data_IF_391598989602
#
_entry.id   IF_391598989602
#
_cell.length_a   1.000
_cell.length_b   1.000
_cell.length_c   1.000
_cell.angle_alpha   90.00
_cell.angle_beta   90.00
_cell.angle_gamma   90.00
#
_symmetry.space_group_name_H-M   'P 1'
#
loop_
_entity.id
_entity.type
_entity.pdbx_description
1 polymer ?
#
# COMPACT_ATOMS: atom_id res chain seq x y z
N UNK A 1 -27.72 63.03 -16.98
CA UNK A 1 -26.76 64.02 -17.48
C UNK A 1 -25.60 63.91 -16.83
N UNK A 2 -24.42 63.02 -16.61
CA UNK A 2 -23.86 62.37 -18.03
C UNK A 2 -22.83 61.55 -16.75
N UNK A 3 -22.59 59.73 -17.40
CA UNK A 3 -21.36 59.04 -16.70
C UNK A 3 -20.61 59.28 -17.85
N UNK A 4 -19.29 58.68 -17.04
CA UNK A 4 -18.46 58.13 -18.32
C UNK A 4 -16.81 58.36 -17.07
N UNK A 5 -16.19 57.67 -16.05
CA UNK A 5 -15.00 56.38 -16.59
C UNK A 5 -13.75 57.04 -16.58
N UNK A 6 -13.18 56.88 -15.15
CA UNK A 6 -12.14 57.40 -15.18
C UNK A 6 -10.70 55.62 -15.64
N UNK A 7 -10.27 55.96 -16.53
CA UNK A 7 -9.42 55.11 -17.29
C UNK A 7 -7.77 54.44 -16.51
N UNK A 8 -7.88 53.64 -15.36
CA UNK A 8 -6.41 53.30 -14.53
C UNK A 8 -5.72 53.07 -15.63
N UNK A 9 -4.43 53.86 -15.61
CA UNK A 9 -3.39 53.03 -17.00
C UNK A 9 -2.32 51.81 -15.95
N UNK A 10 -2.42 50.83 -16.03
CA UNK A 10 -1.42 50.28 -15.46
C UNK A 10 0.04 50.38 -16.03
N UNK A 11 1.13 49.97 -15.34
CA UNK A 11 2.73 50.31 -15.76
C UNK A 11 2.93 49.00 -16.48
N UNK A 12 3.51 49.46 -17.38
CA UNK A 12 4.37 48.41 -18.36
C UNK A 12 6.00 47.83 -17.32
N UNK A 13 6.08 46.76 -16.63
CA UNK A 13 7.17 46.46 -15.93
C UNK A 13 8.09 45.52 -17.09
N UNK A 14 8.82 45.43 -17.89
CA UNK A 14 9.65 44.68 -18.31
C UNK A 14 10.47 43.68 -17.68
N UNK A 15 10.27 42.96 -16.89
CA UNK A 15 11.35 41.93 -15.99
C UNK A 15 12.30 41.52 -16.90
N UNK A 16 13.25 41.61 -17.43
CA UNK A 16 14.17 40.76 -17.85
C UNK A 16 14.80 39.28 -16.98
N UNK A 17 14.33 37.99 -17.27
CA UNK A 17 14.42 36.78 -16.33
C UNK A 17 15.80 36.76 -17.29
N UNK A 18 17.06 36.71 -16.94
CA UNK A 18 18.28 36.46 -16.77
C UNK A 18 18.08 34.95 -16.25
N UNK A 19 18.56 33.84 -17.03
CA UNK A 19 18.52 32.22 -16.83
C UNK A 19 20.25 32.30 -16.21
N UNK A 20 20.36 32.50 -14.63
CA UNK A 20 21.22 31.74 -14.26
C UNK A 20 21.36 30.27 -14.46
N UNK A 21 22.50 29.86 -15.22
CA UNK A 21 22.82 28.74 -15.34
C UNK A 21 23.70 28.74 -14.06
N UNK A 22 23.60 28.04 -13.06
CA UNK A 22 24.63 27.46 -11.86
C UNK A 22 25.17 26.50 -12.36
N UNK A 23 26.13 25.95 -12.79
CA UNK A 23 27.34 24.79 -12.20
C UNK A 23 26.59 23.25 -11.61
N UNK A 24 26.71 22.35 -12.72
CA UNK A 24 27.30 21.38 -12.10
C UNK A 24 28.15 21.18 -11.94
N UNK A 25 28.40 20.59 -10.35
CA UNK A 25 29.53 20.43 -10.11
C UNK A 25 29.65 21.03 -8.33
N UNK A 26 29.21 20.21 -7.44
CA UNK A 26 30.00 19.43 -6.37
C UNK A 26 29.13 18.96 -5.39
N UNK A 27 28.83 17.59 -4.96
CA UNK A 27 28.25 17.00 -4.36
C UNK A 27 28.58 15.55 -3.89
N UNK A 28 30.45 15.39 -3.87
CA UNK A 28 30.94 14.50 -3.11
C UNK A 28 31.81 15.24 -1.96
N UNK A 29 31.06 15.80 -1.50
CA UNK A 29 31.72 16.29 -0.17
C UNK A 29 30.63 16.76 0.89
N UNK A 30 29.59 16.15 1.02
CA UNK A 30 28.58 16.27 1.99
C UNK A 30 28.00 14.91 2.70
N UNK A 31 29.25 13.56 2.79
CA UNK A 31 28.94 12.34 3.53
C UNK A 31 29.71 12.13 4.81
N UNK A 32 30.59 12.82 5.01
CA UNK A 32 31.75 12.54 5.98
C UNK A 32 31.32 13.88 7.35
N UNK A 33 30.50 14.78 7.54
CA UNK A 33 30.31 15.72 8.79
C UNK A 33 29.01 15.35 9.65
N UNK A 34 28.38 14.33 9.37
CA UNK A 34 26.96 13.89 10.37
C UNK A 34 27.25 12.72 11.07
N UNK A 35 28.93 12.30 11.20
CA UNK A 35 29.08 11.51 12.21
C UNK A 35 30.25 11.55 12.90
N UNK A 36 29.81 13.03 13.42
CA UNK A 36 31.14 13.65 14.55
C UNK A 36 30.29 14.33 15.53
N UNK A 37 28.97 14.16 15.35
CA UNK A 37 28.03 15.06 16.67
C UNK A 37 27.05 14.18 17.59
N UNK A 38 27.13 12.40 17.79
CA UNK A 38 26.40 11.85 18.57
C UNK A 38 27.96 11.07 19.21
N UNK A 39 28.70 11.53 19.46
CA UNK A 39 29.87 11.19 20.30
C UNK A 39 30.27 11.63 21.73
N UNK A 40 29.49 13.01 21.99
CA UNK A 40 29.70 13.75 23.12
C UNK A 40 28.44 14.20 23.93
N UNK A 41 27.09 13.67 24.01
CA UNK A 41 26.61 13.38 25.10
C UNK A 41 26.43 11.91 26.12
N UNK A 42 27.34 11.22 25.64
CA UNK A 42 27.91 10.32 26.10
C UNK A 42 28.82 9.98 27.92
N UNK A 43 29.60 11.48 27.64
CA UNK A 43 30.51 11.50 28.21
C UNK A 43 30.13 12.35 29.65
N UNK A 44 28.66 12.82 30.17
CA UNK A 44 28.08 13.25 31.19
C UNK A 44 27.93 12.19 32.22
N UNK A 45 27.62 11.22 32.10
CA UNK A 45 26.91 10.01 33.12
C UNK A 45 28.30 9.42 33.62
N UNK A 46 28.59 9.93 35.11
CA UNK A 46 30.11 9.73 35.71
C UNK A 46 30.08 8.33 36.27
N UNK A 47 29.91 7.63 35.37
CA UNK A 47 29.96 5.78 35.58
C UNK A 47 31.38 5.63 35.35
N UNK A 48 32.41 6.09 36.10
CA UNK A 48 34.07 4.97 36.26
C UNK A 48 33.48 3.83 36.51
N UNK A 49 33.21 2.93 35.54
CA UNK A 49 33.42 1.49 35.63
C UNK A 49 35.13 1.42 35.73
N UNK A 50 35.78 0.97 36.67
CA UNK A 50 36.66 0.90 37.48
C UNK A 50 37.19 -0.99 36.03
N UNK A 51 38.15 -0.80 35.81
CA UNK A 51 38.48 -2.52 34.92
C UNK A 51 39.66 -2.78 35.85
N UNK A 52 38.70 -3.67 36.46
CA UNK A 52 39.57 -4.68 38.48
C UNK A 52 40.18 -5.63 36.95
N UNK A 53 41.43 -5.65 36.88
CA UNK A 53 42.05 -6.82 36.28
C UNK A 53 41.64 -8.17 37.30
N UNK A 54 41.19 -9.10 37.29
CA UNK A 54 40.73 -10.53 38.21
C UNK A 54 41.22 -11.33 36.78
N UNK A 55 42.71 -12.17 37.51
CA UNK A 55 43.10 -12.87 36.32
C UNK A 55 43.16 -14.60 37.58
N UNK A 56 43.06 -15.42 36.81
CA UNK A 56 43.13 -17.17 36.57
C UNK A 56 41.67 -17.85 37.13
N UNK A 57 42.19 -18.61 35.83
CA UNK A 57 40.91 -20.14 36.07
C UNK A 57 41.13 -20.60 34.40
N UNK A 58 41.77 -21.06 34.49
CA UNK A 58 41.98 -22.29 33.65
C UNK A 58 41.02 -23.17 33.68
N UNK A 59 40.26 -24.09 32.82
CA UNK A 59 40.01 -25.05 32.74
C UNK A 59 38.73 -25.34 32.11
N UNK A 60 38.72 -25.97 30.53
CA UNK A 60 37.19 -26.29 30.13
C UNK A 60 37.38 -26.42 28.52
N UNK A 61 38.41 -26.78 28.14
CA UNK A 61 38.32 -26.96 26.34
C UNK A 61 37.24 -27.87 25.82
N UNK A 62 36.24 -27.25 25.11
CA UNK A 62 35.29 -28.15 24.04
C UNK A 62 34.78 -27.28 23.23
N UNK A 63 35.18 -27.74 22.23
CA UNK A 63 34.79 -28.04 21.01
C UNK A 63 33.87 -26.73 20.29
N UNK A 64 34.56 -26.31 19.01
CA UNK A 64 34.37 -25.37 17.71
C UNK A 64 34.41 -25.79 16.97
N UNK A 65 33.63 -26.52 16.60
CA UNK A 65 33.38 -26.80 14.63
C UNK A 65 31.58 -26.67 14.40
N UNK A 66 31.38 -25.97 13.45
CA UNK A 66 30.25 -26.58 12.59
C UNK A 66 29.53 -24.79 12.20
N UNK A 67 29.84 -23.78 11.44
CA UNK A 67 29.06 -22.95 10.38
C UNK A 67 30.11 -23.21 9.32
N UNK A 68 29.59 -23.07 8.25
CA UNK A 68 30.08 -22.93 6.94
C UNK A 68 30.35 -24.68 6.09
N UNK A 69 29.20 -24.88 5.55
CA UNK A 69 29.16 -25.79 4.03
C UNK A 69 27.96 -26.30 3.67
N UNK A 70 26.98 -25.78 3.19
CA UNK A 70 25.79 -26.80 2.39
C UNK A 70 26.36 -25.69 0.90
N UNK A 71 26.95 -25.78 0.37
CA UNK A 71 26.91 -25.74 -0.95
C UNK A 71 28.44 -26.32 -2.12
N UNK A 72 28.01 -27.35 -2.80
CA UNK A 72 29.26 -28.11 -3.51
C UNK A 72 28.28 -29.07 -3.81
N UNK A 73 27.89 -29.35 -5.13
CA UNK A 73 28.34 -29.48 -6.65
C UNK A 73 28.17 -31.20 -6.34
N UNK A 74 27.39 -31.99 -6.82
CA UNK A 74 27.33 -33.36 -7.96
C UNK A 74 26.32 -32.60 -8.74
N UNK A 75 26.75 -32.20 -10.11
CA UNK A 75 27.67 -33.18 -10.81
C UNK A 75 26.19 -34.03 -11.95
N UNK A 76 25.59 -33.16 -12.94
CA UNK A 76 25.15 -34.13 -14.30
C UNK A 76 25.13 -33.19 -15.59
N UNK A 77 25.78 -33.46 -16.07
CA UNK A 77 25.91 -32.72 -17.66
C UNK A 77 24.63 -33.57 -18.57
N UNK A 78 23.93 -33.07 -19.47
CA UNK A 78 23.96 -33.91 -20.21
C UNK A 78 23.12 -32.59 -21.39
N UNK A 79 23.19 -32.66 -22.82
CA UNK A 79 23.88 -31.79 -23.87
C UNK A 79 22.57 -31.25 -24.81
N UNK A 80 22.91 -30.00 -25.34
CA UNK A 80 22.47 -29.72 -26.30
C UNK A 80 22.09 -31.13 -27.58
N UNK A 81 20.77 -31.32 -28.17
CA UNK A 81 20.59 -31.07 -29.64
C UNK A 81 19.25 -30.99 -29.62
N UNK A 82 19.03 -30.10 -30.81
CA UNK A 82 17.86 -30.03 -31.96
C UNK A 82 16.64 -30.75 -32.04
N UNK A 83 15.85 -30.18 -33.15
CA UNK A 83 14.38 -30.15 -33.75
C UNK A 83 13.30 -29.36 -32.93
N UNK A 84 13.30 -28.13 -33.65
CA UNK A 84 12.26 -28.24 -34.56
C UNK A 84 11.13 -28.46 -34.52
N UNK A 85 9.89 -27.92 -34.02
CA UNK A 85 8.61 -27.96 -34.87
C UNK A 85 7.97 -26.55 -35.09
N UNK A 86 7.59 -26.21 -35.89
CA UNK A 86 6.81 -24.90 -36.34
C UNK A 86 5.49 -25.33 -36.35
N UNK A 87 4.42 -24.75 -35.67
CA UNK A 87 2.95 -24.67 -36.37
C UNK A 87 2.24 -23.89 -36.44
N UNK A 88 2.19 -23.40 -37.69
CA UNK A 88 1.24 -22.71 -38.15
C UNK A 88 0.09 -22.57 -37.34
N UNK A 89 -0.30 -21.65 -37.15
CA UNK A 89 -1.91 -22.01 -36.91
C UNK A 89 -2.52 -20.96 -37.81
N UNK A 90 -2.97 -21.09 -38.67
CA UNK A 90 -3.90 -20.43 -40.08
C UNK A 90 -5.12 -19.56 -39.52
N UNK A 91 -5.35 -18.95 -40.28
CA UNK A 91 -6.61 -18.16 -40.45
C UNK A 91 -8.16 -18.92 -40.58
N UNK A 92 -8.63 -18.79 -39.92
CA UNK A 92 -10.12 -18.83 -40.85
C UNK A 92 -11.17 -18.25 -40.11
N UNK A 93 -12.44 -17.65 -40.41
CA UNK A 93 -13.76 -17.35 -40.04
C UNK A 93 -13.29 -15.53 -39.98
N UNK A 94 -13.68 -14.97 -40.73
CA UNK A 94 -15.26 -14.53 -41.91
C UNK A 94 -16.47 -14.03 -41.56
N UNK A 95 -16.26 -13.13 -42.29
CA UNK A 95 -17.92 -12.64 -42.58
C UNK A 95 -19.00 -12.20 -42.02
N UNK A 96 -18.60 -10.29 -41.91
CA UNK A 96 -19.86 -9.69 -42.12
C UNK A 96 -20.72 -10.29 -42.63
N UNK A 97 -22.07 -10.09 -42.09
CA UNK A 97 -23.25 -10.30 -42.09
C UNK A 97 -24.34 -9.02 -41.03
N UNK A 98 -24.53 -7.56 -41.61
CA UNK A 98 -25.84 -7.14 -41.44
C UNK A 98 -26.80 -7.52 -42.21
N UNK A 99 -28.10 -7.44 -42.06
CA UNK A 99 -29.06 -6.72 -41.14
C UNK A 99 -29.86 -7.61 -40.83
N UNK A 100 -31.77 -6.88 -40.78
CA UNK A 100 -32.33 -5.38 -40.79
C UNK A 100 -32.70 -5.06 -39.44
N UNK A 101 -33.27 -3.98 -39.47
CA UNK A 101 -34.07 -3.04 -38.60
C UNK A 101 -35.73 -3.54 -39.77
N UNK A 102 -36.47 -4.30 -38.64
CA UNK A 102 -38.09 -3.83 -38.95
C UNK A 102 -38.88 -2.90 -37.96
N UNK A 103 -38.73 -1.40 -38.35
CA UNK A 103 -40.19 -1.11 -37.82
C UNK A 103 -41.51 -1.29 -38.39
N UNK A 104 -42.43 -1.78 -37.61
CA UNK A 104 -44.05 -1.60 -37.95
C UNK A 104 -45.00 -0.80 -36.48
N UNK A 105 -45.26 0.46 -36.47
CA UNK A 105 -45.91 0.70 -35.92
C UNK A 105 -47.40 -0.09 -35.62
N UNK A 106 -48.06 -0.10 -35.11
CA UNK A 106 -49.67 0.08 -34.73
C UNK A 106 -50.12 1.19 -33.64
N UNK A 107 -51.44 1.73 -33.42
CA UNK A 107 -51.22 2.19 -31.99
C UNK A 107 -52.95 1.62 -31.42
N UNK A 108 -53.46 2.49 -30.74
CA UNK A 108 -54.64 3.22 -29.75
C UNK A 108 -54.94 1.72 -29.09
N UNK A 109 -55.75 1.95 -27.73
CA UNK A 109 -56.40 1.69 -26.79
C UNK A 109 -56.22 1.71 -25.88
N UNK A 110 -56.49 2.41 -24.53
CA UNK A 110 -57.29 2.83 -23.66
C UNK A 110 -57.82 1.90 -22.85
N UNK A 111 -57.24 1.53 -21.97
CA UNK A 111 -58.25 1.43 -20.65
C UNK A 111 -57.27 0.87 -18.99
N UNK A 112 -57.72 1.19 -18.02
CA UNK A 112 -57.36 1.71 -17.01
C UNK A 112 -56.98 3.17 -15.97
N UNK A 113 -57.95 3.96 -16.16
CA UNK A 113 -59.03 3.43 -14.66
C UNK A 113 -58.16 3.19 -13.67
N UNK A 114 -57.74 4.78 -13.36
CA UNK A 114 -57.73 5.08 -11.97
C UNK A 114 -57.79 3.28 -10.63
N UNK A 115 -56.52 2.99 -10.14
CA UNK A 115 -56.44 2.97 -8.60
C UNK A 115 -55.12 3.58 -8.24
N UNK A 116 -55.57 4.66 -7.44
CA UNK A 116 -54.84 5.23 -6.82
C UNK A 116 -54.81 4.11 -5.21
N UNK A 117 -53.51 4.28 -5.18
CA UNK A 117 -53.00 3.43 -4.07
C UNK A 117 -51.92 3.30 -3.94
N UNK A 118 -51.34 4.38 -2.68
CA UNK A 118 -50.43 4.64 -2.29
C UNK A 118 -48.58 4.61 -2.71
N UNK A 119 -48.49 5.44 -3.36
CA UNK A 119 -46.96 5.36 -3.97
C UNK A 119 -46.01 5.62 -2.53
N UNK A 120 -45.69 4.77 -1.45
CA UNK A 120 -44.55 4.63 -0.54
C UNK A 120 -43.55 5.38 -1.05
N UNK A 121 -43.12 6.19 -0.74
CA UNK A 121 -41.58 6.91 -1.20
C UNK A 121 -40.32 5.41 -1.03
N UNK A 122 -39.28 5.66 -1.46
CA UNK A 122 -38.61 4.24 -1.59
C UNK A 122 -38.12 4.23 -0.10
N UNK A 123 -38.35 3.29 0.95
CA UNK A 123 -37.47 3.17 1.80
C UNK A 123 -36.33 3.30 1.83
N UNK A 124 -35.13 4.09 1.90
CA UNK A 124 -33.99 4.29 1.98
C UNK A 124 -33.80 3.05 2.70
N UNK A 125 -33.09 1.81 1.74
CA UNK A 125 -32.68 0.96 2.45
C UNK A 125 -31.62 0.78 3.26
N UNK A 126 -31.38 0.13 4.44
CA UNK A 126 -30.12 0.08 5.26
C UNK A 126 -28.68 0.57 4.59
N UNK A 127 -28.66 1.56 4.72
CA UNK A 127 -27.45 2.22 4.54
C UNK A 127 -26.15 1.23 4.88
N UNK A 128 -25.86 0.20 4.43
CA UNK A 128 -24.48 -0.61 4.11
C UNK A 128 -23.56 0.01 5.38
N UNK A 129 -23.55 0.81 6.57
CA UNK A 129 -22.54 0.91 7.36
C UNK A 129 -21.53 0.23 7.93
N UNK A 130 -21.02 0.12 7.11
CA UNK A 130 -19.95 -1.16 7.12
C UNK A 130 -19.25 -1.41 9.07
N UNK A 131 -19.39 -2.74 9.73
CA UNK A 131 -19.40 -2.55 10.96
C UNK A 131 -18.36 -1.77 11.68
N UNK A 132 -18.48 -1.06 12.62
CA UNK A 132 -17.78 -0.24 13.23
C UNK A 132 -17.29 -0.94 14.66
N UNK A 133 -15.91 -0.59 15.65
CA UNK A 133 -15.86 -1.90 16.71
C UNK A 133 -16.51 -0.72 17.48
N UNK A 134 -16.91 -1.19 18.66
CA UNK A 134 -17.75 -0.80 20.14
C UNK A 134 -16.94 0.78 20.34
N UNK A 135 -17.51 1.56 20.70
CA UNK A 135 -16.78 3.12 21.14
C UNK A 135 -15.61 2.63 22.57
N UNK A 136 -15.11 2.04 22.14
CA UNK A 136 -14.05 2.22 23.75
C UNK A 136 -13.03 2.78 23.99
N UNK A 137 -12.29 3.42 25.00
CA UNK A 137 -11.00 3.47 25.48
C UNK A 137 -9.82 2.95 24.42
N UNK A 138 -10.28 2.51 23.88
CA UNK A 138 -9.01 1.22 23.17
C UNK A 138 -8.26 2.54 22.11
N UNK A 139 -7.69 0.85 21.71
CA UNK A 139 -6.31 1.62 20.88
C UNK A 139 -6.60 2.08 19.30
N UNK A 140 -6.66 3.43 18.51
CA UNK A 140 -6.76 3.65 17.35
C UNK A 140 -5.46 3.95 16.57
N UNK A 141 -5.69 3.42 15.45
CA UNK A 141 -4.85 3.24 14.41
C UNK A 141 -5.58 4.50 13.70
N UNK A 142 -3.79 5.12 12.79
CA UNK A 142 -4.03 5.94 11.94
C UNK A 142 -3.66 5.75 10.60
N UNK A 143 -4.00 6.17 9.39
CA UNK A 143 -4.07 5.88 7.87
C UNK A 143 -3.30 7.12 7.23
N UNK A 144 -2.10 6.30 6.56
CA UNK A 144 -1.75 8.03 6.50
C UNK A 144 -1.48 7.47 4.50
N UNK A 145 -1.88 8.37 3.62
CA UNK A 145 -1.89 7.77 2.09
C UNK A 145 -0.14 9.13 2.05
N UNK A 146 0.94 8.50 1.58
CA UNK A 146 2.40 9.46 1.70
C UNK A 146 2.89 8.50 0.25
N UNK A 147 3.98 9.41 -0.33
CA UNK A 147 5.01 8.94 -1.44
C UNK A 147 6.12 8.44 -0.76
N UNK A 148 6.24 6.63 -1.20
CA UNK A 148 7.33 5.80 -0.81
C UNK A 148 8.24 5.88 -1.34
N UNK A 149 9.51 5.86 -1.18
CA UNK A 149 10.75 5.99 -2.25
C UNK A 149 10.53 4.65 -2.86
N UNK A 150 10.40 5.14 -4.45
CA UNK A 150 10.45 3.66 -5.43
C UNK A 150 9.06 3.23 -5.16
N UNK A 151 7.81 3.17 -4.50
CA UNK A 151 6.75 2.77 -4.50
C UNK A 151 5.89 3.97 -5.05
N UNK A 152 5.79 5.37 -4.93
CA UNK A 152 4.73 5.93 -4.91
C UNK A 152 3.71 6.36 -3.70
N UNK A 153 2.76 6.80 -3.77
CA UNK A 153 1.89 7.11 -3.12
C UNK A 153 1.23 5.87 -2.99
N UNK A 154 1.69 5.72 -1.49
CA UNK A 154 1.54 4.37 -0.26
C UNK A 154 0.65 4.50 0.61
N UNK A 155 -0.27 3.66 0.79
CA UNK A 155 -1.02 3.82 2.46
C UNK A 155 0.24 3.40 3.59
N UNK A 156 0.64 4.06 4.72
CA UNK A 156 1.04 4.01 5.55
C UNK A 156 0.40 3.92 7.17
N UNK A 157 0.50 3.33 7.91
CA UNK A 157 -0.07 3.42 9.36
C UNK A 157 0.82 4.91 9.98
N UNK A 158 0.48 5.70 11.08
CA UNK A 158 0.98 6.42 11.99
C UNK A 158 2.32 6.85 12.05
N UNK A 159 3.04 5.39 12.07
CA UNK A 159 4.77 5.42 12.36
C UNK A 159 5.44 5.29 10.57
N UNK A 160 4.39 4.86 10.01
CA UNK A 160 5.25 4.62 8.52
C UNK A 160 5.46 3.82 7.87
N UNK A 161 4.89 2.62 8.37
CA UNK A 161 4.70 1.19 7.86
C UNK A 161 4.20 0.85 6.71
N UNK A 162 4.37 0.90 6.22
CA UNK A 162 3.74 0.53 4.84
C UNK A 162 2.99 -0.89 5.38
N UNK A 163 0.93 -0.75 4.46
CA UNK A 163 0.25 -1.59 5.01
C UNK A 163 -0.16 -2.19 3.68
N UNK A 164 -0.71 -3.65 3.69
CA UNK A 164 -0.62 -4.26 2.62
C UNK A 164 -1.77 -5.20 2.82
N UNK A 165 -2.41 -5.50 1.29
CA UNK A 165 -3.75 -6.02 1.21
C UNK A 165 -3.30 -7.66 0.73
N UNK A 166 -4.16 -8.42 1.40
CA UNK A 166 -4.08 -9.99 0.91
C UNK A 166 -5.08 -10.08 -0.25
N UNK A 167 -4.83 -10.41 -1.75
CA UNK A 167 -6.08 -10.79 -2.50
C UNK A 167 -6.37 -12.21 -2.11
N UNK A 168 -6.41 -12.50 -1.14
CA UNK A 168 -7.33 -14.05 -0.57
C UNK A 168 -8.13 -13.74 0.35
N UNK A 169 -8.28 -12.37 0.47
CA UNK A 169 -8.92 -12.16 1.61
C UNK A 169 -10.45 -11.11 0.77
N UNK A 170 -12.05 -11.62 1.30
CA UNK A 170 -13.00 -11.01 0.83
C UNK A 170 -13.45 -9.53 1.38
N UNK A 171 -14.25 -9.13 0.43
CA UNK A 171 -14.94 -7.78 0.35
C UNK A 171 -15.87 -7.34 0.54
N UNK A 172 -17.06 -8.90 0.02
CA UNK A 172 -18.12 -8.40 0.35
C UNK A 172 -18.95 -9.78 0.74
N UNK A 173 -18.88 -9.54 2.57
CA UNK A 173 -18.58 -8.88 3.51
C UNK A 173 -16.74 -9.15 3.70
N UNK A 174 -16.47 -7.95 4.34
CA UNK A 174 -15.02 -7.94 4.45
C UNK A 174 -14.80 -9.46 5.15
N UNK A 175 -13.68 -10.15 5.11
CA UNK A 175 -13.34 -11.14 5.62
C UNK A 175 -12.06 -11.56 5.88
N UNK A 176 -11.12 -11.26 6.50
CA UNK A 176 -9.54 -12.18 6.48
C UNK A 176 -9.56 -13.42 6.29
N UNK A 177 -9.06 -14.18 5.59
CA UNK A 177 -8.69 -15.51 5.26
C UNK A 177 -7.24 -15.75 6.14
N UNK A 178 -6.46 -14.89 6.37
CA UNK A 178 -4.94 -14.93 7.17
C UNK A 178 -5.37 -14.88 9.24
N UNK A 179 -5.05 -16.43 9.15
CA UNK A 179 -5.60 -16.26 10.51
C UNK A 179 -4.07 -17.15 11.37
N UNK A 180 -4.11 -17.78 12.79
CA UNK A 180 -2.67 -18.31 12.81
C UNK A 180 -1.43 -18.12 12.91
N UNK A 181 -0.53 -18.83 12.31
CA UNK A 181 0.83 -18.50 11.65
C UNK A 181 0.58 -17.93 10.47
N UNK A 182 0.02 -17.33 9.62
CA UNK A 182 -0.53 -16.14 8.97
C UNK A 182 -0.28 -15.06 9.04
N UNK A 183 -0.66 -14.66 10.31
CA UNK A 183 -0.93 -13.71 11.06
C UNK A 183 0.38 -13.25 11.99
N UNK A 184 1.03 -14.15 12.35
CA UNK A 184 2.63 -14.28 12.91
C UNK A 184 3.53 -13.37 11.36
N UNK A 185 3.32 -13.68 10.52
CA UNK A 185 4.56 -12.95 9.07
C UNK A 185 3.53 -11.57 8.81
N UNK A 186 2.10 -11.42 9.07
CA UNK A 186 1.70 -10.83 8.50
C UNK A 186 0.62 -10.46 9.73
N UNK A 187 0.72 -9.37 10.55
CA UNK A 187 -0.05 -8.88 11.91
C UNK A 187 -0.91 -8.10 11.09
N UNK A 188 -1.80 -8.56 11.57
CA UNK A 188 -3.61 -7.69 11.08
C UNK A 188 -3.32 -6.30 11.69
N UNK A 189 -3.55 -4.83 11.16
CA UNK A 189 -3.84 -3.63 11.66
C UNK A 189 -4.51 -3.50 12.64
N UNK A 190 -4.90 -4.03 14.12
CA UNK A 190 -5.68 -3.79 14.69
C UNK A 190 -6.14 -2.73 15.77
N UNK A 191 -7.48 -2.29 15.86
CA UNK A 191 -8.55 -0.92 16.22
C UNK A 191 -8.90 -1.32 17.33
N UNK A 192 -9.56 -0.78 18.15
CA UNK A 192 -10.24 -0.57 18.83
C UNK A 192 -11.42 0.23 18.67
N UNK A 193 -10.78 1.31 18.21
CA UNK A 193 -11.81 2.95 17.44
C UNK A 193 -11.86 2.46 16.15
N UNK A 194 -12.42 3.30 15.70
CA UNK A 194 -12.15 3.99 14.29
C UNK A 194 -10.72 4.40 13.86
N UNK A 195 -10.34 3.94 13.03
CA UNK A 195 -9.48 4.47 12.58
C UNK A 195 -9.07 6.05 11.88
N UNK A 196 -8.29 6.96 12.47
CA UNK A 196 -7.98 8.36 11.59
C UNK A 196 -7.44 8.29 10.29
N UNK A 197 -7.70 9.19 9.59
CA UNK A 197 -7.44 9.29 8.31
C UNK A 197 -6.42 10.72 7.99
N UNK A 198 -5.44 10.38 6.84
CA UNK A 198 -4.75 11.96 6.51
C UNK A 198 -4.49 11.25 4.46
N UNK A 199 -4.74 11.97 3.95
CA UNK A 199 -4.87 12.26 2.53
C UNK A 199 -5.75 10.48 1.90
N UNK A 200 -6.65 9.68 3.05
CA UNK A 200 -7.67 8.91 2.42
C UNK A 200 -8.99 9.17 2.50
N UNK A 201 -9.85 9.02 1.90
CA UNK A 201 -11.27 9.00 1.75
C UNK A 201 -11.87 8.25 3.13
N UNK A 202 -12.20 9.12 3.88
CA UNK A 202 -12.81 8.42 5.29
C UNK A 202 -13.64 7.39 5.07
N UNK A 203 -14.84 7.27 3.93
CA UNK A 203 -15.68 6.54 3.64
C UNK A 203 -15.03 4.93 3.51
N UNK A 204 -14.20 5.33 2.88
CA UNK A 204 -13.44 3.88 2.25
C UNK A 204 -12.82 3.09 3.71
N UNK A 205 -12.74 3.81 4.75
CA UNK A 205 -11.97 3.04 5.96
C UNK A 205 -13.46 2.65 6.55
N UNK A 206 -13.34 1.32 6.67
CA UNK A 206 -14.09 0.37 7.84
C UNK A 206 -13.48 -0.48 8.43
N UNK A 207 -13.94 -1.40 9.20
CA UNK A 207 -13.61 -2.74 9.85
C UNK A 207 -14.04 -3.56 9.81
N UNK A 208 -13.38 -4.85 10.39
CA UNK A 208 -14.01 -6.25 10.40
C UNK A 208 -13.69 -6.74 11.74
N UNK A 209 -14.47 -7.77 12.18
CA UNK A 209 -14.47 -8.56 13.58
C UNK A 209 -13.63 -10.10 12.77
N UNK A 210 -12.74 -10.25 13.38
CA UNK A 210 -11.62 -11.83 13.08
C UNK A 210 -12.08 -12.40 13.62
N UNK A 211 -11.67 -13.86 13.43
CA UNK A 211 -12.37 -14.84 14.14
C UNK A 211 -11.77 -15.37 15.26
N UNK A 212 -10.71 -14.71 15.81
CA UNK A 212 -10.13 -14.90 17.31
C UNK A 212 -11.02 -13.44 18.39
N UNK A 213 -11.87 -13.09 17.63
CA UNK A 213 -12.93 -11.60 17.98
C UNK A 213 -12.39 -10.35 17.86
N UNK A 214 -11.05 -10.69 17.77
CA UNK A 214 -10.06 -8.88 17.71
C UNK A 214 -10.92 -7.75 16.29
N UNK A 215 -10.98 -6.79 16.34
CA UNK A 215 -11.19 -5.73 15.35
C UNK A 215 -9.80 -5.24 14.34
N UNK A 216 -10.22 -5.64 12.85
CA UNK A 216 -9.55 -5.46 12.00
C UNK A 216 -9.71 -4.25 11.25
N UNK A 217 -8.66 -2.86 11.07
CA UNK A 217 -9.01 -2.18 9.83
C UNK A 217 -9.00 -2.32 8.51
N UNK A 218 -10.23 -2.04 7.81
CA UNK A 218 -9.65 -2.26 6.44
C UNK A 218 -9.85 -1.22 5.68
N UNK A 219 -9.54 -0.90 4.42
CA UNK A 219 -9.67 0.03 3.34
C UNK A 219 -10.47 -0.56 2.13
N UNK A 220 -11.39 0.15 1.54
CA UNK A 220 -12.24 -0.23 0.61
C UNK A 220 -12.68 -1.87 0.73
N UNK A 221 -13.02 -2.20 1.67
CA UNK A 221 -13.16 -3.56 2.37
C UNK A 221 -12.40 -4.63 2.20
N UNK A 222 -11.21 -3.96 2.22
CA UNK A 222 -10.24 -5.21 2.40
C UNK A 222 -9.53 -4.85 3.60
N UNK A 223 -8.98 -6.17 4.20
CA UNK A 223 -8.32 -6.26 5.71
C UNK A 223 -6.65 -5.87 5.17
N UNK A 224 -6.46 -4.75 6.06
CA UNK A 224 -5.10 -4.14 6.50
C UNK A 224 -4.17 -4.91 7.23
N UNK A 225 -2.91 -5.58 6.54
CA UNK A 225 -1.79 -5.99 7.49
C UNK A 225 -0.50 -4.77 7.59
N UNK A 226 0.23 -5.28 8.49
CA UNK A 226 2.00 -4.97 8.06
C UNK A 226 2.75 -6.53 7.96
N UNK A 227 4.13 -6.46 7.25
CA UNK A 227 4.96 -7.19 7.40
C UNK A 227 5.84 -7.20 8.46
N UNK A 228 6.12 -8.57 8.73
CA UNK A 228 7.09 -8.93 10.17
C UNK A 228 8.55 -8.68 9.37
N UNK A 229 8.85 -8.85 8.24
CA UNK A 229 9.95 -8.16 7.24
C UNK A 229 10.47 -7.15 7.15
N UNK A 230 9.29 -6.05 7.84
CA UNK A 230 9.62 -4.86 7.22
C UNK A 230 10.39 -4.18 8.72
N UNK A 231 11.34 -3.63 8.45
CA UNK A 231 12.45 -3.29 10.09
C UNK A 231 12.03 -1.64 9.83
N UNK A 232 11.88 -0.70 8.95
CA UNK A 232 12.10 0.76 8.82
C UNK A 232 10.42 1.54 8.45
N UNK A 233 10.65 2.43 8.82
CA UNK A 233 9.47 3.44 7.99
C UNK A 233 9.41 3.16 6.69
N UNK A 234 8.50 3.15 5.87
CA UNK A 234 8.85 2.73 4.43
C UNK A 234 9.55 2.04 3.53
N UNK A 235 9.89 0.66 4.51
CA UNK A 235 10.24 -0.40 4.14
C UNK A 235 8.81 -1.14 3.36
N UNK A 236 8.95 -1.68 1.83
CA UNK A 236 8.09 -2.73 1.45
C UNK A 236 8.53 -3.84 0.68
N UNK A 237 9.14 -4.30 1.83
CA UNK A 237 9.75 -5.65 1.67
C UNK A 237 8.35 -6.99 1.51
N UNK A 238 7.27 -6.64 1.93
CA UNK A 238 6.10 -8.02 1.62
C UNK A 238 5.61 -7.54 0.28
N UNK A 239 5.62 -6.54 -0.30
CA UNK A 239 5.27 -6.00 -1.76
C UNK A 239 5.14 -7.35 -2.69
N UNK A 240 4.38 -7.97 -3.30
CA UNK A 240 4.08 -8.68 -4.40
C UNK A 240 4.65 -10.47 -3.64
N UNK A 241 5.00 -10.51 -2.64
CA UNK A 241 5.50 -11.80 -1.73
C UNK A 241 3.97 -13.33 -2.62
N UNK A 242 4.51 -14.14 -2.83
CA UNK A 242 3.83 -15.17 -3.49
C UNK A 242 2.84 -14.46 -4.07
N UNK A 243 3.14 -13.81 -5.08
CA UNK A 243 2.09 -13.18 -6.07
C UNK A 243 0.52 -12.45 -5.52
N UNK A 244 0.90 -12.53 -3.73
CA UNK A 244 -0.75 -12.21 -3.54
C UNK A 244 -0.65 -10.96 -2.05
N UNK A 245 0.75 -10.61 -2.07
CA UNK A 245 0.59 -9.48 -0.80
C UNK A 245 0.86 -8.42 -1.71
N UNK A 246 0.64 -7.48 -1.36
CA UNK A 246 0.97 -5.89 -2.39
C UNK A 246 0.28 -4.92 -1.35
N UNK A 247 1.01 -3.89 -1.08
CA UNK A 247 1.44 -2.29 -0.83
C UNK A 247 0.16 -1.49 -1.41
N UNK A 248 -0.67 -1.34 -0.52
CA UNK A 248 -1.96 -0.64 -0.87
C UNK A 248 -1.98 0.74 -1.13
N UNK A 249 -2.69 1.24 -2.22
CA UNK A 249 -2.98 2.82 -2.47
C UNK A 249 -3.74 3.08 -1.38
N UNK A 250 -3.92 4.35 -1.64
CA UNK A 250 -5.38 5.10 -0.96
C UNK A 250 -6.41 5.36 -1.12
N UNK A 251 -6.68 4.69 -2.22
CA UNK A 251 -8.21 4.25 -3.08
C UNK A 251 -8.33 2.54 -2.97
N UNK A 252 -7.80 2.02 -1.98
CA UNK A 252 -8.28 0.83 -1.14
C UNK A 252 -6.98 -0.58 -2.76
N UNK A 253 -6.76 0.02 -3.64
CA UNK A 253 -6.41 -0.94 -4.90
C UNK A 253 -4.63 -1.54 -4.41
N UNK A 254 -4.24 -2.49 -4.73
CA UNK A 254 -2.99 -2.91 -4.62
C UNK A 254 -2.00 -2.16 -5.73
N UNK A 255 -0.82 -1.56 -4.73
CA UNK A 255 0.08 -0.70 -5.89
C UNK A 255 0.59 -2.14 -6.99
N UNK A 256 0.51 -1.49 -8.16
CA UNK A 256 0.99 -2.33 -9.32
C UNK A 256 2.76 -1.99 -9.47
N UNK A 257 3.17 -1.19 -8.91
CA UNK A 257 4.55 -0.95 -8.62
C UNK A 257 5.37 -1.97 -9.01
N UNK A 258 6.00 -2.73 -9.85
CA UNK A 258 7.15 -3.89 -9.53
C UNK A 258 7.88 -3.34 -8.61
N UNK A 259 8.50 -4.04 -7.52
CA UNK A 259 9.64 -3.90 -6.61
C UNK A 259 10.55 -3.41 -7.50
N UNK A 260 11.41 -2.11 -6.98
CA UNK A 260 12.45 -1.63 -7.51
C UNK A 260 13.46 -3.10 -7.72
N UNK A 261 13.70 -3.58 -8.79
CA UNK A 261 14.56 -4.58 -8.87
C UNK A 261 16.08 -4.21 -8.32
N UNK A 262 16.40 -4.67 -7.06
CA UNK A 262 17.81 -4.60 -6.23
C UNK A 262 19.06 -4.36 -7.64
N UNK A 263 19.34 -3.10 -7.18
CA UNK A 263 20.46 -3.14 -8.37
C UNK A 263 21.98 -2.89 -6.90
#
# INVERSE_FOLDING_TARGET
MAARHGAERRPRGSGSWRVARRGVGDLRRATVLWLRDLGELGRRAGLTTTVGKVALGAAGALLVVGLLNWWSEDGSEVPASVASETAEATESSGRLVKPPVLASDDPSARDLAELDEGVQAPETGPETTMPLPPAGSGQSVKLVARTVPSMGVTVTDGNGSVLYRFEKDRTGPPKSVCDGDCAKTWPPVLTERQASVEGIAPELVGTVQRADGSWQVTLAGRPLYRFAGDRLAGDWNGHGREGQWFAVRADGERNQRAPAAGG
#
